data_IF_321448939925
#
_entry.id   IF_321448939925
#
_cell.length_a   1.000
_cell.length_b   1.000
_cell.length_c   1.000
_cell.angle_alpha   90.00
_cell.angle_beta   90.00
_cell.angle_gamma   90.00
#
_symmetry.space_group_name_H-M   'P 1'
#
loop_
_entity.id
_entity.type
_entity.pdbx_description
1 polymer ?
#
# COMPACT_ATOMS: atom_id res chain seq x y z
N UNK A 1 3.71 10.56 -2.16
CA UNK A 1 4.79 9.49 -2.41
C UNK A 1 4.52 8.27 -3.24
N UNK A 2 4.97 7.35 -3.82
CA UNK A 2 4.87 6.58 -4.81
C UNK A 2 5.03 5.20 -3.68
N UNK A 3 5.74 4.58 -2.90
CA UNK A 3 5.48 3.78 -2.08
C UNK A 3 4.44 3.91 -0.70
N UNK A 4 4.27 2.88 -0.35
CA UNK A 4 4.14 1.19 -1.06
C UNK A 4 3.29 1.15 -2.27
N UNK A 5 3.07 1.42 -2.80
CA UNK A 5 2.55 0.78 -4.72
C UNK A 5 3.77 -0.52 -4.82
N UNK A 6 2.70 -0.81 -5.97
CA UNK A 6 3.64 -1.75 -6.78
C UNK A 6 4.35 -1.60 -7.33
N UNK A 7 5.97 -2.49 -7.29
CA UNK A 7 6.35 -3.42 -7.08
C UNK A 7 7.02 -3.40 -5.37
N UNK A 8 6.27 -2.77 -4.47
CA UNK A 8 7.27 -2.78 -2.92
C UNK A 8 8.48 -2.57 -2.61
N UNK A 9 9.35 -2.16 -3.76
CA UNK A 9 10.74 -1.91 -3.86
C UNK A 9 11.45 -1.15 -2.50
N UNK A 10 11.97 -2.30 -1.60
CA UNK A 10 12.58 -1.94 -0.98
C UNK A 10 13.97 -0.79 -0.60
N UNK A 11 13.79 -0.10 0.31
CA UNK A 11 15.26 0.82 0.44
C UNK A 11 16.60 -0.38 0.74
N UNK A 12 17.58 0.00 0.10
CA UNK A 12 18.64 -1.53 0.65
C UNK A 12 19.89 -1.57 2.06
N UNK A 13 19.40 -0.36 2.48
CA UNK A 13 19.64 0.03 3.66
C UNK A 13 18.59 -1.67 4.77
N UNK A 14 17.54 -1.39 4.44
CA UNK A 14 16.28 -2.19 4.86
C UNK A 14 16.02 -3.86 4.89
N UNK A 15 17.01 -4.34 3.46
CA UNK A 15 16.89 -5.29 2.86
C UNK A 15 16.58 -6.59 4.11
N UNK A 16 17.42 -6.71 5.05
CA UNK A 16 17.64 -7.66 5.82
C UNK A 16 16.95 -7.26 7.29
N UNK A 17 15.67 -6.41 7.41
CA UNK A 17 15.11 -6.27 8.02
C UNK A 17 13.68 -7.49 8.22
N UNK A 18 13.14 -7.93 8.62
CA UNK A 18 11.88 -9.19 8.94
C UNK A 18 12.00 -10.36 8.64
N UNK A 19 13.70 -10.72 8.58
CA UNK A 19 13.70 -12.20 7.30
C UNK A 19 13.45 -13.00 8.76
N UNK A 20 13.65 -13.19 9.81
CA UNK A 20 13.11 -14.39 10.67
C UNK A 20 11.69 -14.09 10.82
N UNK A 21 11.29 -13.00 10.46
CA UNK A 21 9.40 -13.15 10.87
C UNK A 21 8.69 -13.85 10.24
N UNK A 22 7.33 -14.43 10.82
CA UNK A 22 6.90 -15.39 9.75
C UNK A 22 5.22 -14.52 9.97
N UNK A 23 4.61 -13.87 8.70
CA UNK A 23 3.48 -13.31 8.64
C UNK A 23 2.32 -14.23 8.89
N UNK A 24 1.80 -13.86 9.72
CA UNK A 24 -0.12 -14.91 10.06
C UNK A 24 -0.66 -14.41 8.48
N UNK A 25 -1.36 -15.70 7.74
CA UNK A 25 -2.15 -15.51 6.56
C UNK A 25 -3.64 -15.05 6.98
N UNK A 26 -4.10 -14.58 6.18
CA UNK A 26 -5.47 -13.73 6.44
C UNK A 26 -6.56 -15.28 6.56
N UNK A 27 -7.65 -15.54 7.68
CA UNK A 27 -8.55 -16.78 7.59
C UNK A 27 -9.06 -16.73 5.98
N UNK A 28 -9.51 -15.79 5.15
CA UNK A 28 -9.92 -16.07 4.10
C UNK A 28 -9.12 -15.83 2.98
N UNK A 29 -7.91 -16.16 3.41
CA UNK A 29 -6.52 -16.14 2.12
C UNK A 29 -6.87 -17.18 1.23
N UNK A 30 -7.66 -18.62 1.38
CA UNK A 30 -7.75 -19.74 0.75
C UNK A 30 -9.63 -19.53 -0.17
N UNK A 31 -10.03 -17.95 0.05
CA UNK A 31 -11.23 -18.06 -0.02
C UNK A 31 -12.17 -18.34 -1.80
N UNK A 32 -12.98 -19.19 -1.85
CA UNK A 32 -13.49 -19.66 -3.29
C UNK A 32 -14.75 -18.86 -3.66
N UNK A 33 -14.98 -17.57 -3.31
CA UNK A 33 -16.19 -16.22 -3.51
C UNK A 33 -17.35 -16.65 -3.78
N UNK A 34 -17.77 -17.84 -2.91
CA UNK A 34 -19.02 -18.55 -3.91
C UNK A 34 -20.13 -17.45 -3.38
N UNK A 35 -20.50 -17.40 -4.53
CA UNK A 35 -21.76 -16.39 -4.53
C UNK A 35 -21.78 -15.13 -4.79
N UNK A 36 -20.52 -15.06 -4.94
CA UNK A 36 -19.36 -13.74 -5.53
C UNK A 36 -19.03 -13.70 -6.80
N UNK A 37 -19.48 -13.34 -8.10
CA UNK A 37 -19.67 -14.20 -9.09
C UNK A 37 -18.39 -12.66 -9.77
N UNK A 38 -18.33 -11.54 -9.54
CA UNK A 38 -17.42 -10.51 -9.40
C UNK A 38 -16.16 -10.66 -9.25
N UNK A 39 -16.33 -10.95 -7.53
CA UNK A 39 -14.80 -11.41 -6.87
C UNK A 39 -13.85 -12.33 -7.39
N UNK A 40 -14.75 -13.28 -7.92
CA UNK A 40 -13.70 -14.70 -8.09
C UNK A 40 -13.11 -14.39 -9.79
N UNK A 41 -13.40 -13.13 -10.67
CA UNK A 41 -12.95 -12.74 -11.64
C UNK A 41 -11.97 -11.74 -11.77
N UNK A 42 -11.69 -11.45 -10.25
CA UNK A 42 -10.64 -10.28 -9.97
C UNK A 42 -9.51 -11.40 -10.64
N UNK A 43 -7.96 -9.74 -11.60
CA UNK A 43 -6.88 -10.44 -11.35
C UNK A 43 -5.99 -9.64 -10.61
N UNK A 44 -6.10 -10.43 -9.48
CA UNK A 44 -4.95 -9.88 -8.22
C UNK A 44 -4.95 -11.09 -6.66
N UNK A 45 -4.83 -11.66 -7.76
CA UNK A 45 -4.10 -13.61 -6.96
C UNK A 45 -3.47 -13.35 -6.73
N UNK A 46 -2.38 -13.70 -5.67
CA UNK A 46 -1.68 -13.69 -5.42
C UNK A 46 -0.97 -15.52 -5.56
N UNK A 47 -1.66 -16.34 -5.88
CA UNK A 47 -1.43 -17.34 -6.59
C UNK A 47 -1.20 -17.61 -7.93
N UNK A 48 -2.19 -16.53 -9.08
CA UNK A 48 -2.19 -16.56 -10.18
C UNK A 48 -1.24 -15.40 -10.59
N UNK A 49 -1.62 -14.61 -10.23
CA UNK A 49 -1.32 -12.89 -10.93
C UNK A 49 0.06 -12.35 -10.20
N UNK A 50 0.15 -12.40 -8.95
CA UNK A 50 1.51 -12.09 -8.39
C UNK A 50 2.68 -12.53 -9.24
N UNK A 51 3.32 -11.80 -9.53
CA UNK A 51 4.93 -12.33 -10.69
C UNK A 51 5.77 -12.11 -9.67
N UNK A 52 6.62 -13.39 -10.30
CA UNK A 52 7.84 -14.19 -9.34
C UNK A 52 8.62 -12.92 -9.72
N UNK A 53 9.20 -12.60 -11.06
CA UNK A 53 10.04 -11.65 -11.34
C UNK A 53 9.82 -9.99 -11.26
N UNK A 54 9.14 -9.74 -11.49
CA UNK A 54 8.70 -8.20 -11.21
C UNK A 54 7.79 -7.71 -9.33
N UNK A 55 7.08 -8.63 -8.88
CA UNK A 55 6.46 -8.11 -7.35
C UNK A 55 7.43 -8.82 -6.74
N UNK A 56 8.08 -10.09 -7.22
CA UNK A 56 9.08 -10.91 -5.95
C UNK A 56 10.51 -10.48 -6.09
N UNK A 57 10.91 -10.05 -6.77
CA UNK A 57 12.29 -9.83 -7.54
C UNK A 57 13.06 -10.86 -7.63
N UNK A 58 12.48 -12.11 -8.20
CA UNK A 58 13.07 -13.26 -8.32
C UNK A 58 13.69 -13.27 -10.16
N UNK A 59 14.34 -12.30 -10.06
CA UNK A 59 15.05 -12.14 -11.50
C UNK A 59 16.58 -12.68 -11.10
N UNK A 60 16.48 -14.47 -12.05
CA UNK A 60 18.00 -14.40 -11.81
C UNK A 60 18.81 -14.90 -12.88
N UNK A 61 20.23 -14.63 -12.71
CA UNK A 61 20.93 -14.12 -13.78
C UNK A 61 21.52 -15.19 -14.97
N UNK A 62 21.05 -16.66 -14.78
CA UNK A 62 20.83 -17.33 -15.76
C UNK A 62 19.35 -17.29 -16.69
N UNK A 63 18.29 -16.37 -16.36
CA UNK A 63 16.91 -16.45 -16.71
C UNK A 63 16.35 -17.43 -16.97
N UNK A 64 16.50 -18.49 -15.86
CA UNK A 64 15.85 -20.33 -15.54
C UNK A 64 14.08 -19.52 -14.98
N UNK A 65 13.86 -18.57 -14.04
CA UNK A 65 12.51 -18.24 -13.97
C UNK A 65 11.85 -17.53 -14.81
N UNK A 66 10.98 -18.07 -14.98
CA UNK A 66 9.53 -17.24 -15.56
C UNK A 66 8.38 -17.53 -14.96
N UNK A 67 7.56 -16.15 -15.68
CA UNK A 67 6.25 -16.51 -15.34
C UNK A 67 5.12 -16.04 -16.96
N UNK A 68 3.75 -16.20 -16.14
CA UNK A 68 2.87 -16.43 -17.22
C UNK A 68 1.98 -15.04 -17.55
N UNK A 69 2.39 -13.76 -16.31
CA UNK A 69 1.69 -12.49 -16.41
C UNK A 69 2.38 -11.56 -17.54
N UNK A 70 3.36 -11.74 -17.96
CA UNK A 70 3.86 -10.42 -19.31
C UNK A 70 4.45 -9.08 -18.24
N UNK A 71 4.86 -9.13 -17.00
CA UNK A 71 5.86 -8.40 -16.34
C UNK A 71 7.22 -8.91 -15.95
N UNK A 72 7.44 -10.09 -16.83
CA UNK A 72 8.95 -10.48 -16.22
C UNK A 72 9.75 -9.40 -17.34
N UNK A 73 9.97 -9.00 -18.31
CA UNK A 73 10.58 -8.19 -18.90
C UNK A 73 10.62 -6.70 -17.82
N UNK A 74 9.49 -6.08 -17.14
CA UNK A 74 9.63 -5.26 -16.29
C UNK A 74 10.87 -5.25 -15.22
N UNK A 75 10.14 -6.55 -14.58
CA UNK A 75 10.68 -6.59 -13.15
C UNK A 75 12.35 -7.27 -13.94
N UNK A 76 12.92 -7.88 -14.62
CA UNK A 76 14.44 -7.48 -15.26
C UNK A 76 15.03 -6.46 -14.96
N UNK A 77 14.27 -5.93 -16.00
CA UNK A 77 14.62 -3.99 -16.25
C UNK A 77 14.22 -2.87 -14.96
N UNK A 78 13.90 -3.13 -13.65
CA UNK A 78 13.82 -2.76 -12.15
C UNK A 78 15.55 -3.14 -12.34
N UNK A 79 16.08 -4.31 -12.05
CA UNK A 79 17.61 -4.97 -11.69
C UNK A 79 18.24 -4.88 -12.50
N UNK A 80 18.07 -4.30 -13.87
CA UNK A 80 19.17 -4.04 -14.50
C UNK A 80 19.28 -2.03 -14.28
N UNK A 81 18.08 -1.84 -13.78
CA UNK A 81 18.83 0.01 -13.35
C UNK A 81 18.97 0.17 -12.46
N UNK A 82 19.76 -1.08 -11.44
CA UNK A 82 20.61 -1.29 -10.56
C UNK A 82 21.65 -0.52 -10.84
N UNK A 83 23.15 0.15 -10.37
CA UNK A 83 23.96 0.82 -10.15
C UNK A 83 24.88 -0.48 -9.50
N UNK A 84 26.31 -0.31 -10.05
CA UNK A 84 27.34 -1.59 -9.58
C UNK A 84 26.78 -1.71 -8.04
N UNK A 85 27.15 -0.51 -6.99
CA UNK A 85 26.93 -0.59 -6.02
C UNK A 85 25.87 -1.06 -5.38
N UNK A 86 24.70 -1.03 -6.00
CA UNK A 86 23.19 -1.11 -5.67
C UNK A 86 23.27 -2.85 -5.45
N UNK A 87 23.76 -3.11 -7.12
CA UNK A 87 23.26 -4.58 -7.64
C UNK A 87 24.31 -5.74 -6.34
N UNK A 88 25.14 -4.78 -5.68
CA UNK A 88 26.44 -6.07 -4.89
C UNK A 88 25.15 -6.42 -3.30
N UNK A 89 24.54 -5.09 -2.83
CA UNK A 89 23.74 -5.05 -1.63
C UNK A 89 22.38 -6.25 -2.27
N UNK A 90 21.82 -6.05 -3.21
CA UNK A 90 21.07 -6.57 -3.73
C UNK A 90 21.25 -7.71 -4.37
N UNK A 91 22.17 -8.23 -4.55
CA UNK A 91 22.83 -9.95 -4.71
C UNK A 91 22.49 -10.63 -3.50
N UNK A 92 23.45 -10.34 -2.41
CA UNK A 92 23.71 -10.33 -1.45
C UNK A 92 22.43 -11.13 -0.61
N UNK A 93 21.49 -9.54 -0.60
CA UNK A 93 20.02 -10.60 0.04
C UNK A 93 19.23 -11.24 -0.89
N UNK A 94 18.96 -10.90 -2.40
CA UNK A 94 18.00 -11.82 -3.57
C UNK A 94 19.14 -13.22 -3.73
N UNK A 95 20.15 -13.54 -3.99
CA UNK A 95 20.60 -14.49 -5.04
C UNK A 95 20.26 -15.81 -3.82
N UNK A 96 20.45 -15.47 -2.13
CA UNK A 96 20.40 -16.95 -1.80
C UNK A 96 18.80 -17.43 -1.27
N UNK A 97 17.99 -16.44 -1.54
CA UNK A 97 16.28 -16.70 -1.72
C UNK A 97 16.28 -17.03 -3.11
N UNK A 98 16.75 -16.73 -4.38
CA UNK A 98 15.81 -17.48 -5.54
C UNK A 98 17.64 -18.55 -5.48
N UNK A 99 18.27 -18.87 -5.21
CA UNK A 99 18.67 -20.23 -5.08
C UNK A 99 18.05 -21.08 -4.11
N UNK A 100 17.27 -21.03 -3.09
CA UNK A 100 16.66 -21.68 -1.99
C UNK A 100 15.30 -22.07 -3.09
N UNK A 101 14.68 -21.10 -3.77
CA UNK A 101 13.11 -21.22 -4.36
C UNK A 101 13.44 -22.31 -5.36
N UNK A 102 14.68 -22.06 -6.33
CA UNK A 102 14.73 -23.25 -7.53
C UNK A 102 14.70 -24.36 -7.00
N UNK A 103 15.83 -24.81 -5.73
CA UNK A 103 16.08 -25.87 -5.18
C UNK A 103 14.37 -26.77 -4.98
N UNK A 104 13.91 -25.89 -3.85
CA UNK A 104 12.33 -26.45 -3.19
C UNK A 104 11.13 -26.03 -4.47
N UNK A 105 11.85 -26.31 -5.56
CA UNK A 105 10.33 -26.34 -6.72
C UNK A 105 9.24 -25.88 -6.01
N UNK A 106 8.82 -25.55 -5.24
CA UNK A 106 7.60 -24.91 -4.49
C UNK A 106 6.33 -25.25 -5.71
N UNK A 107 5.25 -25.43 -5.33
CA UNK A 107 3.75 -25.68 -5.80
C UNK A 107 2.76 -25.78 -5.31
N UNK A 108 1.43 -25.13 -6.33
CA UNK A 108 0.15 -25.32 -5.52
C UNK A 108 0.32 -24.57 -4.22
N UNK A 109 -0.21 -24.94 -2.68
CA UNK A 109 -0.23 -24.42 -1.86
C UNK A 109 1.14 -23.52 -1.06
N UNK A 110 2.22 -24.48 -1.15
CA UNK A 110 3.50 -24.48 -0.67
C UNK A 110 4.10 -23.21 -1.28
N UNK A 111 3.99 -22.96 -2.55
CA UNK A 111 4.13 -22.05 -3.68
C UNK A 111 2.98 -20.51 -3.24
N UNK A 112 1.91 -20.95 -3.13
CA UNK A 112 1.17 -19.51 -2.49
C UNK A 112 1.58 -18.75 -1.32
N UNK A 113 1.41 -19.91 -0.27
CA UNK A 113 2.47 -19.32 1.23
C UNK A 113 3.77 -18.87 0.87
N UNK A 114 4.38 -19.63 0.08
CA UNK A 114 5.87 -18.52 -0.21
C UNK A 114 5.87 -17.25 -1.13
N UNK A 115 5.04 -17.44 -1.85
CA UNK A 115 4.95 -15.78 -2.51
C UNK A 115 4.40 -14.97 -0.90
N UNK A 116 3.29 -15.11 -0.45
CA UNK A 116 2.27 -14.24 0.49
C UNK A 116 3.90 -14.11 1.25
N UNK A 117 4.96 -14.98 1.72
CA UNK A 117 5.54 -14.28 3.22
C UNK A 117 6.41 -13.42 2.25
N UNK A 118 7.21 -13.96 1.15
CA UNK A 118 8.15 -12.75 0.39
C UNK A 118 7.31 -11.16 -0.09
N UNK A 119 6.11 -11.47 -0.43
CA UNK A 119 4.97 -9.96 -0.20
C UNK A 119 5.51 -9.25 0.83
N UNK A 120 4.93 -10.05 1.69
CA UNK A 120 4.62 -9.37 3.14
C UNK A 120 6.26 -8.87 3.76
N UNK A 121 7.63 -9.61 3.73
CA UNK A 121 8.25 -9.49 4.17
C UNK A 121 8.86 -7.52 3.16
N UNK A 122 8.76 -8.22 1.87
CA UNK A 122 9.09 -6.56 1.06
C UNK A 122 8.19 -5.77 1.46
N UNK A 123 7.04 -5.69 1.56
CA UNK A 123 6.02 -4.83 1.70
C UNK A 123 6.75 -3.77 3.48
N UNK A 124 6.49 -4.78 4.18
CA UNK A 124 6.88 -4.04 5.06
C UNK A 124 8.04 -3.87 5.11
N UNK A 125 9.20 -3.63 4.81
CA UNK A 125 10.69 -3.03 4.54
C UNK A 125 10.24 -1.49 3.87
N UNK A 126 9.23 -1.77 3.17
CA UNK A 126 8.93 -0.55 2.42
C UNK A 126 8.55 0.43 3.30
N UNK A 127 7.10 -0.39 4.05
CA UNK A 127 6.86 0.78 5.55
C UNK A 127 7.67 1.28 6.37
N UNK A 128 8.88 0.39 6.67
CA UNK A 128 9.12 0.45 7.73
C UNK A 128 10.81 1.87 6.87
N UNK A 129 10.66 2.11 5.47
CA UNK A 129 11.12 3.30 4.68
C UNK A 129 10.72 4.36 4.89
N UNK A 130 8.99 4.26 4.82
CA UNK A 130 7.95 5.19 4.71
C UNK A 130 8.06 6.03 6.09
N UNK A 131 8.15 5.13 7.47
CA UNK A 131 7.76 5.58 8.72
C UNK A 131 9.13 6.36 9.43
N UNK A 132 10.73 5.47 8.81
CA UNK A 132 12.07 6.06 8.76
C UNK A 132 11.89 8.46 8.39
N UNK A 133 11.44 8.00 7.07
CA UNK A 133 11.20 8.96 6.25
C UNK A 133 9.87 10.09 6.74
N UNK A 134 9.44 10.02 6.98
CA UNK A 134 7.75 10.60 8.01
C UNK A 134 9.08 11.24 9.13
N UNK A 135 9.26 10.41 10.00
CA UNK A 135 10.45 10.41 11.47
C UNK A 135 11.47 11.91 11.00
N UNK A 136 11.75 11.78 9.69
CA UNK A 136 13.10 12.92 9.57
C UNK A 136 12.42 13.71 9.48
N UNK A 137 10.93 14.33 8.18
CA UNK A 137 10.09 15.75 7.97
C UNK A 137 9.36 16.41 9.23
N UNK A 138 9.23 15.23 10.38
CA UNK A 138 8.51 15.64 11.59
C UNK A 138 9.89 16.35 12.38
N UNK A 139 11.10 15.83 12.32
CA UNK A 139 12.10 16.42 13.21
C UNK A 139 12.46 17.27 12.59
N UNK A 140 12.16 18.04 11.24
CA UNK A 140 12.91 19.37 10.69
C UNK A 140 11.66 20.28 10.98
N UNK A 141 10.56 19.98 11.44
CA UNK A 141 9.62 20.59 11.63
C UNK A 141 9.73 21.13 13.25
N UNK A 142 10.11 19.90 13.81
CA UNK A 142 10.76 20.40 15.31
C UNK A 142 11.33 21.37 15.82
N UNK A 143 12.50 20.93 14.59
CA UNK A 143 14.03 21.78 14.77
C UNK A 143 14.23 22.84 14.21
N UNK A 144 13.19 23.56 13.71
CA UNK A 144 12.92 24.96 12.92
C UNK A 144 11.82 25.61 13.31
N UNK A 145 10.95 25.06 14.35
CA UNK A 145 9.77 25.95 15.19
C UNK A 145 9.00 26.03 14.22
N UNK A 146 8.60 25.15 13.51
CA UNK A 146 7.05 24.76 12.31
C UNK A 146 6.18 23.99 12.92
N UNK A 147 6.31 23.37 13.42
CA UNK A 147 5.64 22.18 14.14
C UNK A 147 4.23 22.33 14.48
N UNK A 148 4.34 24.14 15.92
CA UNK A 148 3.14 24.71 15.91
C UNK A 148 2.53 25.34 14.99
N UNK A 149 2.91 25.60 13.69
CA UNK A 149 2.10 26.24 12.93
C UNK A 149 1.91 25.30 11.77
N UNK A 150 1.69 24.23 11.71
CA UNK A 150 1.75 23.11 10.29
C UNK A 150 0.71 22.18 10.63
N UNK A 151 -0.51 21.74 9.87
CA UNK A 151 -1.11 20.85 9.84
C UNK A 151 -0.50 19.86 9.26
N UNK A 152 -0.36 18.45 10.10
CA UNK A 152 0.11 16.81 9.75
C UNK A 152 -1.00 15.98 9.33
N UNK A 153 -1.17 15.59 7.75
CA UNK A 153 -2.19 14.78 7.53
C UNK A 153 -1.01 13.11 6.87
N UNK A 154 -1.26 13.05 7.73
CA UNK A 154 -0.92 11.22 7.19
C UNK A 154 -2.12 10.13 6.56
N UNK A 155 -2.02 10.02 5.29
CA UNK A 155 -3.23 9.03 4.56
C UNK A 155 -2.62 8.43 3.75
N UNK A 156 -3.41 7.76 2.92
CA UNK A 156 -3.21 7.02 1.48
C UNK A 156 -4.72 7.61 0.31
N UNK A 157 -4.17 7.36 -0.52
CA UNK A 157 -5.52 7.48 -1.60
C UNK A 157 -6.08 6.25 -1.93
N UNK A 158 -6.03 5.36 -1.27
CA UNK A 158 -6.74 4.26 -1.34
C UNK A 158 -6.18 2.70 -0.50
N UNK A 159 -7.05 1.90 0.15
CA UNK A 159 -6.07 0.97 0.72
C UNK A 159 -5.59 -0.48 0.17
N UNK A 160 -5.44 -0.90 0.75
CA UNK A 160 -4.62 -2.15 0.06
C UNK A 160 -4.85 -3.96 0.66
N UNK A 161 -4.52 -4.59 -0.42
CA UNK A 161 -4.84 -6.13 -0.05
C UNK A 161 -3.50 -6.77 0.46
N UNK A 162 -3.94 -7.37 1.81
CA UNK A 162 -2.37 -7.69 2.36
C UNK A 162 -2.65 -9.41 2.25
N UNK A 163 -3.23 -10.00 1.14
CA UNK A 163 -3.70 -11.49 1.43
C UNK A 163 -4.78 -11.75 1.54
N UNK A 164 -5.99 -11.04 1.57
CA UNK A 164 -7.27 -11.31 2.22
C UNK A 164 -7.66 -11.48 1.13
N UNK A 165 -8.56 -12.25 0.52
CA UNK A 165 -9.50 -13.11 -0.01
C UNK A 165 -8.09 -13.88 -1.05
N UNK A 166 -7.09 -13.91 -0.69
CA UNK A 166 -6.31 -14.60 -1.43
C UNK A 166 -5.62 -13.24 -2.48
N UNK A 167 -5.78 -11.89 -1.95
CA UNK A 167 -5.42 -10.95 -3.42
C UNK A 167 -4.05 -10.14 -2.79
N UNK A 168 -3.68 -9.67 -3.93
CA UNK A 168 -3.02 -8.26 -3.55
C UNK A 168 -3.19 -7.27 -4.08
N UNK A 169 -2.75 -5.74 -3.94
CA UNK A 169 -3.05 -4.78 -4.77
C UNK A 169 -4.38 -4.22 -4.25
N UNK A 170 -5.13 -3.22 -5.23
CA UNK A 170 -6.41 -2.74 -4.67
C UNK A 170 -7.19 -2.82 -5.84
N UNK A 171 -8.38 -2.27 -6.29
CA UNK A 171 -9.65 -1.93 -7.07
C UNK A 171 -10.92 -2.17 -6.91
N UNK A 172 -11.07 -3.74 -6.17
CA UNK A 172 -12.49 -4.22 -5.88
C UNK A 172 -12.58 -3.73 -4.70
N UNK A 173 -14.31 -3.20 -4.37
CA UNK A 173 -14.37 -2.09 -3.22
C UNK A 173 -14.88 -3.43 -1.99
N UNK A 174 -14.15 -3.89 -1.22
CA UNK A 174 -14.17 -4.48 -0.27
C UNK A 174 -13.01 -3.61 0.63
N UNK A 175 -13.33 -3.28 2.37
CA UNK A 175 -12.78 -2.56 3.07
C UNK A 175 -11.30 -2.72 3.29
N UNK A 176 -10.70 -3.50 2.51
CA UNK A 176 -8.86 -3.43 2.52
C UNK A 176 -8.56 -2.37 1.16
N UNK A 177 -9.48 -2.73 0.31
CA UNK A 177 -8.65 -1.24 -0.73
C UNK A 177 -10.17 -0.56 -0.47
N UNK A 178 -10.73 -0.05 -0.12
CA UNK A 178 -12.31 1.10 0.10
C UNK A 178 -11.68 2.10 1.44
N UNK A 179 -11.15 1.42 2.37
CA UNK A 179 -10.71 2.06 3.45
C UNK A 179 -9.11 2.33 3.80
N UNK A 180 -9.05 3.90 4.08
CA UNK A 180 -7.61 4.22 4.00
C UNK A 180 -7.37 4.96 5.56
N UNK A 181 -5.96 4.90 6.05
CA UNK A 181 -5.31 5.35 6.91
C UNK A 181 -6.07 7.13 7.06
N UNK A 182 -6.18 7.65 8.28
CA UNK A 182 -6.40 8.98 8.43
C UNK A 182 -5.84 9.07 9.26
N UNK A 183 -4.58 10.08 9.75
CA UNK A 183 -4.46 10.64 10.68
C UNK A 183 -3.60 12.42 10.82
N UNK A 184 -4.31 12.62 11.43
CA UNK A 184 -4.17 14.35 11.66
C UNK A 184 -3.73 14.85 12.77
N UNK A 185 -2.41 15.53 13.21
CA UNK A 185 -2.63 16.71 13.61
C UNK A 185 -2.53 17.56 13.50
N UNK A 186 -3.49 18.63 13.94
CA UNK A 186 -3.83 19.93 14.17
C UNK A 186 -3.01 21.07 15.06
N UNK A 187 -2.77 22.11 14.62
CA UNK A 187 -2.13 23.05 15.52
C UNK A 187 -2.91 23.09 16.65
N UNK A 188 -2.61 22.62 18.07
CA UNK A 188 -3.07 23.39 19.35
C UNK A 188 -4.27 22.12 19.54
N UNK A 189 -4.74 21.37 18.41
CA UNK A 189 -5.75 20.29 18.06
C UNK A 189 -5.79 19.15 19.70
N UNK A 190 -6.96 18.69 20.30
CA UNK A 190 -6.90 17.45 21.12
C UNK A 190 -6.55 16.30 20.62
N UNK A 191 -6.46 15.48 21.60
CA UNK A 191 -6.52 14.03 21.26
C UNK A 191 -7.64 12.82 21.25
N UNK A 192 -7.67 12.54 20.11
CA UNK A 192 -9.42 11.67 19.96
C UNK A 192 -9.53 10.93 18.74
N UNK A 193 -10.79 10.16 18.66
CA UNK A 193 -11.13 9.81 17.36
C UNK A 193 -11.58 10.29 16.72
N UNK A 194 -12.09 9.94 15.18
CA UNK A 194 -13.09 10.81 14.64
C UNK A 194 -13.86 9.68 13.80
N UNK A 195 -15.14 9.08 14.39
CA UNK A 195 -16.07 8.05 13.94
C UNK A 195 -16.75 8.59 12.39
N UNK A 196 -17.27 9.93 12.41
CA UNK A 196 -17.68 10.53 11.22
C UNK A 196 -16.96 9.76 9.81
N UNK A 197 -17.84 9.69 8.84
CA UNK A 197 -17.52 9.06 7.80
C UNK A 197 -16.58 10.08 6.66
N UNK A 198 -15.28 10.41 6.75
CA UNK A 198 -14.43 11.19 5.81
C UNK A 198 -14.07 10.48 4.45
N UNK A 199 -14.00 11.13 3.49
CA UNK A 199 -13.54 10.82 2.13
C UNK A 199 -12.31 12.03 1.18
N UNK A 200 -11.55 11.07 0.84
CA UNK A 200 -10.82 11.89 0.13
C UNK A 200 -11.09 13.32 -0.43
N UNK A 201 -11.61 13.76 -1.18
CA UNK A 201 -12.53 14.82 -1.32
C UNK A 201 -12.55 15.61 -0.56
N UNK A 202 -12.71 15.60 1.20
CA UNK A 202 -12.99 16.96 2.13
C UNK A 202 -11.80 17.23 2.72
N UNK A 203 -10.22 16.37 2.23
CA UNK A 203 -8.74 17.03 2.49
C UNK A 203 -8.80 18.31 1.53
N UNK A 204 -9.48 19.02 0.88
CA UNK A 204 -9.37 19.89 -0.07
C UNK A 204 -9.78 21.12 0.70
N UNK A 205 -11.47 21.07 0.72
CA UNK A 205 -12.16 21.83 1.65
C UNK A 205 -11.60 22.02 3.23
N UNK A 206 -10.94 20.71 3.72
CA UNK A 206 -10.67 21.43 5.38
C UNK A 206 -9.18 22.20 4.98
N UNK A 207 -8.23 21.68 4.45
CA UNK A 207 -7.18 23.11 4.19
C UNK A 207 -7.67 24.59 3.85
N UNK A 208 -8.52 24.28 2.87
CA UNK A 208 -8.93 26.02 2.22
C UNK A 208 -9.68 26.34 3.78
N UNK A 209 -10.05 25.74 4.67
CA UNK A 209 -11.41 26.39 5.76
C UNK A 209 -10.01 26.57 6.42
N UNK A 210 -9.29 25.78 6.90
CA UNK A 210 -8.28 25.81 7.63
C UNK A 210 -7.38 26.98 7.87
N UNK A 211 -7.32 27.26 6.41
CA UNK A 211 -6.62 28.66 5.94
C UNK A 211 -7.07 29.85 6.09
N UNK A 212 -8.35 29.81 6.53
CA UNK A 212 -9.54 31.28 6.63
C UNK A 212 -9.87 31.26 5.01
N UNK A 213 -9.34 30.51 3.88
CA UNK A 213 -9.52 30.39 2.69
C UNK A 213 -11.15 30.15 2.10
N UNK A 214 -12.05 31.15 1.73
CA UNK A 214 -13.18 30.53 0.99
C UNK A 214 -12.92 29.26 0.00
N UNK A 215 -13.69 28.05 0.25
CA UNK A 215 -14.37 26.75 -0.42
C UNK A 215 -15.15 26.89 -1.44
N UNK A 216 -14.48 26.90 -2.49
CA UNK A 216 -15.33 26.79 -3.63
C UNK A 216 -16.52 26.26 -3.93
N UNK A 217 -17.72 26.45 -4.12
CA UNK A 217 -19.11 25.91 -3.99
C UNK A 217 -19.12 25.12 -5.21
N UNK A 218 -18.06 24.92 -6.27
CA UNK A 218 -18.22 23.75 -7.35
C UNK A 218 -17.37 22.81 -6.71
N UNK A 219 -16.20 22.12 -5.14
CA UNK A 219 -15.70 20.95 -4.33
C UNK A 219 -16.65 20.37 -3.77
N UNK A 220 -16.88 19.07 -4.53
CA UNK A 220 -18.02 17.85 -3.49
C UNK A 220 -17.56 17.65 -2.66
N UNK A 221 -16.31 17.81 -1.69
CA UNK A 221 -16.23 17.61 -0.79
C UNK A 221 -16.85 18.38 0.88
N UNK A 222 -16.33 18.32 1.96
CA UNK A 222 -17.06 18.80 3.54
C UNK A 222 -15.82 18.91 3.89
N UNK A 223 -15.48 20.38 4.93
CA UNK A 223 -14.62 20.57 5.59
C UNK A 223 -14.97 19.82 6.56
N UNK A 224 -14.24 18.52 7.22
CA UNK A 224 -14.44 18.33 8.49
C UNK A 224 -13.17 18.69 9.51
N UNK A 225 -12.83 20.26 9.84
CA UNK A 225 -12.37 20.70 10.30
C UNK A 225 -12.74 20.94 11.80
N UNK A 226 -14.69 20.98 11.75
CA UNK A 226 -15.18 20.88 13.25
C UNK A 226 -15.05 19.75 13.70
N UNK A 227 -14.73 18.12 13.12
CA UNK A 227 -14.72 17.45 13.52
C UNK A 227 -13.29 16.87 14.26
N UNK A 228 -12.40 17.70 13.83
CA UNK A 228 -10.82 17.43 14.29
C UNK A 228 -11.11 18.44 15.54
N UNK A 229 -11.80 19.71 15.58
CA UNK A 229 -12.06 20.64 16.66
C UNK A 229 -12.70 19.83 17.43
N UNK A 230 -13.29 18.96 17.48
CA UNK A 230 -14.09 18.09 18.32
C UNK A 230 -15.93 18.74 18.69
N UNK A 231 -15.90 19.15 17.58
CA UNK A 231 -17.88 19.57 17.66
C UNK A 231 -18.60 18.68 16.81
N UNK A 232 -19.81 18.72 17.41
CA UNK A 232 -20.96 18.18 17.01
C UNK A 232 -21.14 18.40 15.72
N UNK A 233 -21.48 17.68 14.80
CA UNK A 233 -22.19 18.15 13.32
C UNK A 233 -23.38 17.27 12.85
N UNK A 234 -24.54 17.55 13.60
CA UNK A 234 -25.73 17.12 13.09
C UNK A 234 -25.81 16.03 12.14
N UNK A 235 -25.81 16.60 11.03
CA UNK A 235 -26.01 16.54 9.65
C UNK A 235 -24.83 15.83 9.00
N UNK A 236 -23.69 15.34 9.75
CA UNK A 236 -22.69 14.54 8.73
C UNK A 236 -22.97 13.27 8.16
N UNK A 237 -22.86 12.90 7.01
CA UNK A 237 -22.76 12.17 5.74
C UNK A 237 -22.77 10.92 6.74
N UNK A 238 -23.96 10.05 6.32
CA UNK A 238 -24.11 8.48 6.30
C UNK A 238 -23.94 7.51 5.48
N UNK A 239 -23.35 8.27 4.25
CA UNK A 239 -23.32 7.06 3.05
C UNK A 239 -22.07 8.10 2.09
N UNK A 240 -21.27 7.25 1.18
CA UNK A 240 -20.67 7.86 0.21
C UNK A 240 -21.18 6.70 -0.70
N UNK A 241 -21.21 7.54 -2.06
CA UNK A 241 -20.52 6.81 -3.40
C UNK A 241 -19.29 6.68 -3.56
N UNK A 242 -19.62 5.42 -4.39
CA UNK A 242 -18.19 4.61 -5.11
C UNK A 242 -18.04 4.77 -6.18
N UNK A 243 -17.36 5.20 -7.16
CA UNK A 243 -17.57 4.49 -8.68
C UNK A 243 -16.18 3.66 -8.99
N UNK A 244 -15.96 2.89 -9.87
CA UNK A 244 -14.40 2.73 -10.47
C UNK A 244 -14.83 3.01 -12.18
N UNK A 245 -14.00 4.47 -12.66
CA UNK A 245 -14.46 4.48 -13.90
C UNK A 245 -13.92 3.55 -15.17
N UNK A 246 -12.80 2.67 -14.44
CA UNK A 246 -12.48 1.77 -15.95
C UNK A 246 -13.54 0.76 -16.28
N UNK A 247 -13.70 0.97 -17.72
CA UNK A 247 -14.35 -0.21 -18.74
C UNK A 247 -14.34 -0.21 -19.91
N UNK A 248 -14.01 -1.69 -20.33
CA UNK A 248 -14.13 -2.56 -19.87
C UNK A 248 -12.94 -2.85 -18.91
N UNK A 249 -12.56 -2.70 -18.07
CA UNK A 249 -11.73 -3.07 -17.49
C UNK A 249 -11.33 -4.86 -16.65
N UNK A 250 -10.03 -5.21 -16.13
CA UNK A 250 -9.85 -6.37 -15.87
C UNK A 250 -10.14 -6.49 -14.49
N UNK A 251 -11.02 -5.35 -13.72
CA UNK A 251 -11.19 -5.47 -12.14
C UNK A 251 -13.06 -5.44 -12.47
N UNK A 252 -13.44 -5.26 -13.55
CA UNK A 252 -15.26 -4.84 -13.82
C UNK A 252 -16.04 -5.64 -13.55
#
# INVERSE_FOLDING_TARGET
HKAPHRTWMPDLCDLDLYDDVTYPMPENFYDKYEGRIPASKQEMSIIKDMDLVYDLKMADKENEIHTTTGLEEAGRNMYNALNPEQKVVWDKHYDPIIAKFKQDKLTGKALAEWKYQQYMHDYMRVIHSIDRNVGRVLKYLEENGLMENTMIVYTSDQGFYMGEHGWFDKRFMYEESFRTPLLVRLPGGKKGDVDEMVQNIDYGPTILDLAGVEVPADMHGVSFLPLLKGEKVPDWRKSLYYHFYEYPAEHA
#
